data_IF_354545484883
#
_entry.id   IF_354545484883
#
_cell.length_a   1.000
_cell.length_b   1.000
_cell.length_c   1.000
_cell.angle_alpha   90.00
_cell.angle_beta   90.00
_cell.angle_gamma   90.00
#
_symmetry.space_group_name_H-M   'P 1'
#
loop_
_entity.id
_entity.type
_entity.pdbx_description
1 polymer ?
#
# COMPACT_ATOMS: atom_id res chain seq x y z
N UNK A 1 17.93 0.58 -16.55
CA UNK A 1 18.25 -0.53 -14.48
C UNK A 1 18.53 0.66 -13.75
N UNK A 2 19.61 0.32 -12.51
CA UNK A 2 19.82 1.68 -11.61
C UNK A 2 20.77 2.69 -11.98
N UNK A 3 21.72 2.21 -12.62
CA UNK A 3 22.19 2.93 -13.90
C UNK A 3 21.93 3.81 -14.44
N UNK A 4 21.16 3.61 -15.29
CA UNK A 4 20.45 4.56 -16.18
C UNK A 4 19.79 5.70 -15.53
N UNK A 5 18.88 5.01 -13.91
CA UNK A 5 18.89 6.29 -13.33
C UNK A 5 19.44 7.26 -12.55
N UNK A 6 20.61 6.49 -12.17
CA UNK A 6 21.90 7.04 -11.61
C UNK A 6 22.17 8.19 -12.65
N UNK A 7 22.90 8.45 -13.63
CA UNK A 7 22.69 8.93 -14.83
C UNK A 7 21.71 10.36 -14.81
N UNK A 8 20.50 9.80 -14.90
CA UNK A 8 19.56 10.65 -15.13
C UNK A 8 19.63 11.44 -13.59
N UNK A 9 19.73 11.30 -12.49
CA UNK A 9 19.81 12.14 -11.29
C UNK A 9 21.47 12.79 -11.72
N UNK A 10 22.56 12.31 -11.67
CA UNK A 10 23.48 13.32 -12.82
C UNK A 10 23.11 14.34 -13.68
N UNK A 11 22.55 13.91 -14.89
CA UNK A 11 22.06 15.19 -15.36
C UNK A 11 21.31 15.67 -14.71
N UNK A 12 20.39 15.68 -14.06
CA UNK A 12 19.54 16.60 -13.28
C UNK A 12 20.23 17.55 -12.53
N UNK A 13 21.30 16.77 -11.70
CA UNK A 13 22.05 18.10 -10.69
C UNK A 13 22.41 19.39 -11.50
N UNK A 14 22.86 19.25 -12.27
CA UNK A 14 23.12 20.37 -13.72
C UNK A 14 21.75 21.52 -13.50
N UNK A 15 20.93 21.24 -13.80
CA UNK A 15 19.72 22.00 -13.98
C UNK A 15 18.69 22.64 -12.95
N UNK A 16 19.05 21.57 -11.59
CA UNK A 16 18.38 21.72 -10.26
C UNK A 16 16.98 20.84 -10.83
N UNK A 17 17.08 20.14 -9.32
CA UNK A 17 14.94 19.25 -9.06
C UNK A 17 14.75 19.95 -8.14
N UNK A 18 13.14 20.35 -9.06
CA UNK A 18 11.99 20.75 -7.92
C UNK A 18 11.64 20.24 -7.18
N UNK A 19 11.35 18.63 -7.41
CA UNK A 19 11.19 17.47 -6.52
C UNK A 19 12.33 17.08 -5.54
N UNK A 20 12.20 17.38 -3.86
CA UNK A 20 13.23 16.81 -3.05
C UNK A 20 12.68 15.05 -3.07
N UNK A 21 13.22 14.22 -3.14
CA UNK A 21 12.14 12.75 -2.66
C UNK A 21 13.45 11.41 -2.85
N UNK A 22 12.38 10.05 -1.62
CA UNK A 22 13.27 9.53 -2.22
C UNK A 22 12.72 8.73 -3.01
N UNK A 23 13.67 7.52 -4.34
CA UNK A 23 13.11 6.78 -5.46
C UNK A 23 13.56 5.32 -5.00
N UNK A 24 13.10 4.50 -4.98
CA UNK A 24 13.96 3.12 -5.40
C UNK A 24 13.23 2.73 -6.74
N UNK A 25 14.84 2.10 -7.58
CA UNK A 25 14.85 1.74 -8.76
C UNK A 25 15.30 0.06 -8.37
N UNK A 26 14.41 -0.93 -8.91
CA UNK A 26 14.87 -2.05 -9.35
C UNK A 26 14.78 -2.74 -10.92
N UNK A 27 16.13 -3.43 -11.05
CA UNK A 27 16.10 -3.94 -12.92
C UNK A 27 16.27 -5.34 -12.94
N UNK A 28 16.14 -5.76 -13.60
CA UNK A 28 16.13 -7.15 -14.37
C UNK A 28 17.65 -7.65 -14.36
N UNK A 29 18.14 -7.01 -14.23
CA UNK A 29 19.96 -7.57 -13.89
C UNK A 29 20.36 -7.74 -12.60
N UNK A 30 19.20 -7.24 -11.57
CA UNK A 30 19.41 -7.66 -10.03
C UNK A 30 20.10 -6.78 -8.90
N UNK A 31 20.05 -5.22 -10.00
CA UNK A 31 19.62 -3.75 -9.36
C UNK A 31 18.40 -3.64 -8.25
N UNK A 32 19.29 -3.05 -7.47
CA UNK A 32 18.37 -2.90 -6.33
C UNK A 32 18.71 -1.43 -5.26
N UNK A 33 18.24 -0.33 -5.25
CA UNK A 33 18.70 0.45 -4.71
C UNK A 33 17.61 1.60 -4.86
N UNK A 34 18.03 2.78 -3.13
CA UNK A 34 17.24 3.57 -2.62
C UNK A 34 18.25 4.99 -3.13
N UNK A 35 17.63 5.80 -3.41
CA UNK A 35 17.89 7.55 -3.53
C UNK A 35 17.50 8.42 -2.96
N UNK A 36 18.37 8.54 -2.16
CA UNK A 36 17.89 10.34 -1.61
C UNK A 36 18.32 11.48 -1.85
N UNK A 37 17.19 12.14 -3.37
CA UNK A 37 17.75 13.35 -3.87
C UNK A 37 17.23 14.83 -3.44
N UNK A 38 17.97 15.54 -3.20
CA UNK A 38 17.92 17.11 -3.04
C UNK A 38 18.12 17.84 -4.56
N UNK A 39 17.86 18.82 -4.42
CA UNK A 39 17.62 19.63 -5.80
C UNK A 39 19.15 19.70 -6.45
N UNK A 40 20.36 19.18 -6.06
CA UNK A 40 21.61 19.50 -7.12
C UNK A 40 22.57 17.77 -6.70
N UNK A 41 21.68 17.28 -5.51
CA UNK A 41 23.06 16.38 -5.34
C UNK A 41 21.74 15.52 -5.27
N UNK A 42 22.70 14.09 -4.88
CA UNK A 42 21.91 12.72 -4.33
C UNK A 42 22.95 11.93 -4.32
N UNK A 43 21.50 10.88 -3.03
CA UNK A 43 22.90 9.56 -2.20
C UNK A 43 22.23 8.76 -2.90
N UNK A 44 23.16 7.78 -3.07
CA UNK A 44 22.43 6.35 -3.66
C UNK A 44 23.01 5.27 -2.70
N UNK A 45 22.05 3.97 -2.70
CA UNK A 45 22.17 3.26 -1.24
C UNK A 45 21.67 1.57 -1.74
N UNK A 46 23.02 1.12 -1.75
CA UNK A 46 22.57 -0.33 -2.78
C UNK A 46 22.16 -1.03 -2.05
N UNK A 47 20.80 -2.16 -1.77
CA UNK A 47 20.49 -3.23 -1.66
C UNK A 47 21.45 -4.16 -1.29
N UNK A 48 22.17 -4.24 -2.58
CA UNK A 48 22.98 -5.60 -2.34
C UNK A 48 24.40 -5.19 -1.81
N UNK A 49 24.98 -3.84 -1.35
CA UNK A 49 25.91 -3.57 -0.88
C UNK A 49 25.93 -4.27 0.97
N UNK A 50 26.52 -5.04 1.88
CA UNK A 50 26.06 -5.35 2.76
C UNK A 50 26.73 -4.37 3.96
N UNK A 51 27.38 -3.47 3.51
CA UNK A 51 27.95 -2.51 4.62
C UNK A 51 26.09 -1.45 4.21
N UNK A 52 25.63 -1.20 3.23
CA UNK A 52 24.51 -0.19 2.72
C UNK A 52 23.00 -1.17 3.91
N UNK A 53 23.20 -2.27 3.82
CA UNK A 53 22.16 -3.18 3.69
C UNK A 53 22.48 -4.37 4.35
N UNK A 54 22.76 -4.32 5.36
CA UNK A 54 23.84 -5.82 6.10
C UNK A 54 22.71 -6.66 6.60
N UNK A 55 21.29 -6.22 6.47
CA UNK A 55 19.88 -7.45 6.42
C UNK A 55 19.39 -7.82 4.69
N UNK A 56 19.71 -7.22 3.68
CA UNK A 56 19.96 -7.41 2.24
C UNK A 56 18.54 -6.84 2.04
N UNK A 57 18.38 -5.45 2.84
CA UNK A 57 16.78 -4.67 2.59
C UNK A 57 16.71 -3.34 2.94
N UNK A 58 16.60 -2.24 2.09
CA UNK A 58 16.56 -0.85 2.56
C UNK A 58 15.06 -0.56 3.16
N UNK A 59 14.89 0.03 4.27
CA UNK A 59 13.61 0.60 4.65
C UNK A 59 13.67 2.41 4.59
N UNK A 60 12.83 2.91 3.82
CA UNK A 60 12.43 4.31 4.21
C UNK A 60 11.27 4.51 4.22
N UNK A 61 11.41 5.80 5.26
CA UNK A 61 9.96 6.53 5.62
C UNK A 61 10.15 7.73 5.50
N UNK A 62 9.28 8.92 5.54
CA UNK A 62 8.70 10.40 5.83
C UNK A 62 9.95 11.31 6.33
N UNK A 63 11.64 10.70 6.44
CA UNK A 63 12.55 11.22 6.53
C UNK A 63 13.78 10.74 6.29
N UNK A 64 14.64 11.85 5.34
CA UNK A 64 15.97 11.48 4.88
C UNK A 64 17.70 11.04 6.06
N UNK A 65 17.75 9.80 5.78
CA UNK A 65 18.81 9.68 6.31
C UNK A 65 20.27 10.51 6.26
N UNK A 66 20.28 11.11 5.17
CA UNK A 66 21.20 12.26 4.64
C UNK A 66 21.36 12.93 5.59
N UNK A 67 19.82 13.75 5.53
CA UNK A 67 19.47 14.97 6.22
C UNK A 67 19.83 15.00 7.65
N UNK A 68 19.74 13.78 7.91
CA UNK A 68 20.17 13.75 9.57
C UNK A 68 21.02 13.37 9.84
N UNK A 69 22.27 13.35 9.17
CA UNK A 69 23.63 12.92 9.48
C UNK A 69 23.46 11.10 10.09
N UNK A 70 22.37 10.21 9.78
CA UNK A 70 22.49 9.09 10.27
C UNK A 70 22.77 7.93 9.54
N UNK A 71 23.08 6.28 10.02
CA UNK A 71 23.69 5.46 8.64
C UNK A 71 22.44 5.09 7.89
N UNK A 72 22.83 4.67 6.52
CA UNK A 72 21.95 3.99 5.33
C UNK A 72 20.59 3.12 6.26
N UNK A 73 21.54 2.28 7.08
CA UNK A 73 19.89 1.78 8.08
C UNK A 73 20.26 1.83 9.27
N UNK A 74 19.29 2.93 9.94
CA UNK A 74 19.53 3.36 11.12
C UNK A 74 19.27 2.52 11.93
N UNK A 75 19.94 2.09 13.27
CA UNK A 75 19.09 1.81 14.46
C UNK A 75 17.91 2.42 14.90
N UNK A 76 16.57 1.38 14.77
CA UNK A 76 15.47 2.58 15.25
C UNK A 76 15.19 3.29 16.39
N UNK A 77 16.07 3.04 17.50
CA UNK A 77 15.98 3.96 18.40
C UNK A 77 16.46 5.50 18.15
N UNK A 78 17.52 5.33 16.58
CA UNK A 78 18.25 6.65 16.45
C UNK A 78 17.19 7.31 15.50
N UNK A 79 16.05 7.32 15.36
CA UNK A 79 14.90 7.63 14.61
C UNK A 79 13.48 7.86 15.75
N UNK A 80 14.06 7.60 16.68
CA UNK A 80 13.17 7.36 18.13
C UNK A 80 12.14 9.32 18.07
N UNK A 81 10.95 9.73 17.90
CA UNK A 81 10.72 10.84 18.14
C UNK A 81 10.82 11.85 16.78
N UNK A 82 11.09 10.99 15.88
CA UNK A 82 11.18 11.82 14.45
C UNK A 82 10.22 11.85 13.63
N UNK A 83 9.62 12.28 13.05
CA UNK A 83 8.85 12.33 12.12
C UNK A 83 8.19 10.83 11.09
N UNK A 84 7.34 10.24 11.21
CA UNK A 84 7.44 8.96 10.77
C UNK A 84 8.62 7.97 11.03
N UNK A 85 9.19 7.80 12.51
CA UNK A 85 9.85 6.98 12.80
C UNK A 85 9.65 5.81 13.61
N UNK A 86 8.23 6.07 13.98
CA UNK A 86 7.25 4.64 14.25
C UNK A 86 6.85 3.56 13.20
N UNK A 87 6.70 4.47 11.97
CA UNK A 87 6.60 3.66 10.84
C UNK A 87 8.05 3.14 10.64
N UNK A 88 8.79 3.57 10.36
CA UNK A 88 10.24 3.48 9.85
C UNK A 88 10.22 2.01 10.78
N UNK A 89 10.58 1.63 12.23
CA UNK A 89 10.59 0.77 13.28
C UNK A 89 9.53 -0.59 12.71
N UNK A 90 8.59 0.42 12.51
CA UNK A 90 7.16 -0.87 12.37
C UNK A 90 7.19 -1.63 11.15
N UNK A 91 8.10 -0.98 9.72
CA UNK A 91 8.18 -1.70 8.69
C UNK A 91 9.85 -2.91 8.83
N UNK A 92 10.35 -2.14 9.63
CA UNK A 92 11.55 -2.79 9.90
C UNK A 92 11.57 -4.28 10.21
N UNK A 93 10.78 -4.22 11.77
CA UNK A 93 9.92 -5.01 12.79
C UNK A 93 9.60 -6.16 11.46
N UNK A 94 9.00 -6.13 10.72
CA UNK A 94 8.42 -6.88 10.11
C UNK A 94 9.13 -7.77 8.84
N UNK A 95 9.67 -7.16 8.28
CA UNK A 95 10.60 -7.69 7.63
C UNK A 95 11.46 -8.74 8.20
N UNK A 96 12.14 -7.92 9.24
CA UNK A 96 13.41 -8.78 10.33
C UNK A 96 12.44 -9.95 10.98
N UNK A 97 10.89 -9.95 11.10
CA UNK A 97 10.04 -11.23 11.92
C UNK A 97 10.24 -12.53 10.59
N UNK A 98 10.16 -12.31 9.58
CA UNK A 98 10.45 -12.78 7.88
C UNK A 98 11.95 -13.43 7.63
N UNK A 99 12.93 -12.33 8.38
CA UNK A 99 14.16 -12.64 7.70
C UNK A 99 14.99 -13.11 9.50
N UNK A 100 14.93 -13.93 10.26
CA UNK A 100 15.48 -13.82 11.46
C UNK A 100 17.15 -13.89 11.29
N UNK A 101 17.67 -14.79 10.41
CA UNK A 101 19.35 -14.90 10.30
C UNK A 101 20.16 -14.37 9.31
N UNK A 102 19.09 -13.37 8.24
CA UNK A 102 19.77 -12.08 7.62
C UNK A 102 20.29 -13.24 5.91
N UNK A 103 19.31 -14.24 6.01
CA UNK A 103 19.66 -15.23 4.88
C UNK A 103 18.16 -14.75 3.87
N UNK A 104 18.39 -15.20 2.63
CA UNK A 104 17.56 -15.20 1.51
C UNK A 104 16.22 -16.51 2.22
N UNK A 105 15.10 -15.80 3.10
CA UNK A 105 14.18 -16.94 3.09
C UNK A 105 13.04 -16.62 2.53
N UNK A 106 12.46 -17.56 2.34
CA UNK A 106 11.06 -17.86 1.35
C UNK A 106 10.00 -16.89 2.04
N UNK A 107 10.46 -16.53 3.10
CA UNK A 107 9.04 -16.18 3.77
C UNK A 107 8.65 -14.44 3.75
N UNK A 108 9.69 -13.51 2.97
CA UNK A 108 9.21 -12.29 2.36
C UNK A 108 8.87 -12.42 1.44
N UNK A 109 7.27 -13.04 1.16
CA UNK A 109 6.19 -13.68 0.26
C UNK A 109 5.86 -12.16 -0.44
N UNK A 110 5.24 -12.06 -1.92
CA UNK A 110 4.21 -10.93 -2.28
C UNK A 110 3.00 -10.92 -1.28
N UNK A 111 2.83 -12.14 -0.84
CA UNK A 111 1.41 -12.06 -0.22
C UNK A 111 1.63 -11.46 1.31
N UNK A 112 2.70 -12.03 1.80
CA UNK A 112 3.17 -11.06 2.69
C UNK A 112 3.39 -9.65 2.78
N UNK A 113 4.08 -8.79 1.75
CA UNK A 113 3.95 -7.64 1.51
C UNK A 113 2.48 -6.70 0.95
N UNK A 114 1.79 -7.22 0.57
CA UNK A 114 0.51 -7.24 0.04
C UNK A 114 -0.45 -6.85 1.08
N UNK A 115 -0.21 -8.22 2.16
CA UNK A 115 -1.22 -8.30 3.22
C UNK A 115 -1.03 -7.70 4.52
N UNK A 116 0.07 -8.40 4.83
CA UNK A 116 0.80 -7.54 6.32
C UNK A 116 1.53 -6.48 6.39
N UNK A 117 2.00 -5.87 4.94
CA UNK A 117 2.48 -4.55 5.31
C UNK A 117 1.76 -3.77 4.87
N UNK A 118 1.48 -3.00 3.44
CA UNK A 118 0.15 -2.69 2.95
C UNK A 118 -0.85 -2.80 4.04
N UNK A 119 -0.95 -3.23 4.83
CA UNK A 119 -2.31 -3.15 5.49
C UNK A 119 -2.45 -3.35 7.33
N UNK A 120 -1.00 -3.41 7.47
CA UNK A 120 -0.45 -2.92 9.16
C UNK A 120 -0.91 -1.94 9.70
N UNK A 121 -1.48 -2.85 11.34
CA UNK A 121 -2.46 -1.97 12.13
C UNK A 121 -2.22 -2.34 13.46
N UNK A 122 -1.14 -1.26 13.51
CA UNK A 122 -0.32 -1.16 15.07
C UNK A 122 -0.49 0.04 15.76
N UNK A 123 0.01 0.01 17.15
CA UNK A 123 -0.16 1.13 17.45
C UNK A 123 1.05 2.00 17.45
N UNK A 124 1.28 3.74 18.39
CA UNK A 124 2.44 4.07 17.86
C UNK A 124 3.67 3.77 18.87
N UNK A 125 3.70 2.44 19.63
CA UNK A 125 4.28 1.64 19.97
C UNK A 125 4.86 0.60 19.57
N UNK A 126 4.22 0.18 18.02
CA UNK A 126 4.03 -0.75 17.28
C UNK A 126 3.93 -1.93 17.51
N UNK A 127 2.93 -2.39 18.63
CA UNK A 127 2.02 -3.25 19.03
C UNK A 127 0.92 -3.83 18.28
N UNK A 128 1.02 -4.33 17.31
CA UNK A 128 -0.24 -5.35 16.20
C UNK A 128 -1.57 -5.13 17.37
N UNK A 129 -2.76 -4.45 17.06
CA UNK A 129 -3.97 -4.26 17.32
C UNK A 129 -4.55 -6.04 16.93
N UNK A 130 -5.17 -7.17 18.50
CA UNK A 130 -5.78 -7.56 18.17
C UNK A 130 -7.01 -7.69 16.93
N UNK A 131 -6.90 -9.21 17.13
CA UNK A 131 -7.57 -9.03 15.25
C UNK A 131 -7.62 -8.60 14.23
N UNK A 132 -5.99 -7.88 13.94
CA UNK A 132 -5.81 -7.03 12.95
C UNK A 132 -4.57 -8.13 12.41
N UNK A 133 -4.67 -8.05 10.75
CA UNK A 133 -4.07 -8.37 9.87
C UNK A 133 -2.38 -9.19 10.53
N UNK A 134 -1.61 -8.56 11.43
CA UNK A 134 -0.69 -8.71 12.48
C UNK A 134 -0.51 -8.97 13.85
N UNK A 135 -2.03 -8.69 14.10
CA UNK A 135 -2.26 -8.95 15.32
C UNK A 135 -2.61 -10.52 16.14
N UNK A 136 -2.40 -10.72 17.33
CA UNK A 136 -2.86 -12.06 17.80
C UNK A 136 -4.55 -12.31 17.15
N UNK A 137 -5.07 -13.55 17.72
CA UNK A 137 -6.42 -14.21 17.21
C UNK A 137 -7.43 -13.37 18.31
N UNK A 138 -8.06 -12.84 18.09
CA UNK A 138 -9.60 -11.83 18.69
C UNK A 138 -10.22 -10.97 17.80
N UNK A 139 -10.62 -10.33 18.66
CA UNK A 139 -11.73 -8.83 18.23
C UNK A 139 -11.18 -7.66 17.97
N UNK A 140 -11.31 -6.63 16.64
CA UNK A 140 -10.94 -5.41 16.49
C UNK A 140 -11.36 -4.87 17.40
N UNK A 141 -10.43 -3.21 18.12
CA UNK A 141 -10.55 -2.52 18.96
C UNK A 141 -12.07 -1.74 17.84
N UNK A 142 -12.93 -1.27 18.49
CA UNK A 142 -14.39 -0.67 17.95
C UNK A 142 -13.82 0.64 17.18
N UNK A 143 -12.34 1.31 17.36
CA UNK A 143 -11.96 2.29 16.71
C UNK A 143 -10.59 1.98 16.83
N UNK A 144 -9.96 2.30 15.78
CA UNK A 144 -7.97 2.00 15.95
C UNK A 144 -7.78 3.63 15.08
N UNK A 145 -6.86 4.18 16.36
CA UNK A 145 -5.94 5.22 15.81
C UNK A 145 -4.86 4.74 14.49
N UNK A 146 -5.25 5.75 13.30
CA UNK A 146 -3.96 4.99 12.30
C UNK A 146 -2.88 6.31 12.23
N UNK A 147 -2.53 6.81 12.86
CA UNK A 147 -1.80 8.12 12.73
C UNK A 147 -0.22 7.72 12.79
N UNK A 148 0.27 6.46 13.74
CA UNK A 148 1.14 5.74 13.70
C UNK A 148 1.32 4.43 12.60
N UNK A 149 0.18 3.69 12.16
CA UNK A 149 0.32 2.73 11.49
C UNK A 149 1.25 2.94 10.15
N UNK A 150 1.57 2.07 9.30
CA UNK A 150 1.81 1.80 8.48
C UNK A 150 0.57 2.43 6.98
N UNK A 151 -0.57 1.73 7.26
CA UNK A 151 -1.66 2.37 6.65
C UNK A 151 -2.92 3.08 7.29
N UNK A 152 -2.29 4.29 6.95
CA UNK A 152 -3.19 5.55 7.53
C UNK A 152 -4.25 6.12 6.95
N UNK A 153 -5.19 6.50 7.44
CA UNK A 153 -6.54 7.40 6.62
C UNK A 153 -6.03 8.09 5.61
N UNK A 154 -4.96 8.56 5.35
CA UNK A 154 -4.52 9.84 4.36
C UNK A 154 -3.83 8.36 3.57
N UNK A 155 -3.81 7.48 3.35
CA UNK A 155 -3.48 6.37 2.60
C UNK A 155 -3.96 6.17 1.36
N UNK A 156 -3.94 6.54 0.19
CA UNK A 156 -4.78 6.25 -1.20
C UNK A 156 -4.56 5.48 -2.03
N UNK A 157 -3.31 4.48 -1.45
CA UNK A 157 -2.98 3.39 -2.39
C UNK A 157 -1.75 2.41 -1.82
N UNK A 158 -1.87 1.44 -2.02
CA UNK A 158 -0.61 0.56 -2.12
C UNK A 158 0.15 0.12 -3.12
N UNK A 159 1.46 0.04 -3.53
CA UNK A 159 1.80 -0.57 -5.09
C UNK A 159 3.27 -1.65 -4.58
N UNK A 160 3.16 -2.31 -5.31
CA UNK A 160 4.60 -3.53 -4.81
C UNK A 160 4.41 -3.88 -6.03
N UNK A 161 6.05 -3.58 -6.61
CA UNK A 161 6.98 -3.94 -7.52
C UNK A 161 7.38 -5.22 -7.53
N UNK A 162 7.15 -6.31 -7.89
CA UNK A 162 7.86 -7.59 -8.10
C UNK A 162 8.61 -7.55 -9.18
N UNK A 163 9.82 -7.43 -9.16
CA UNK A 163 10.82 -7.80 -9.92
C UNK A 163 11.32 -9.05 -10.78
N UNK A 164 12.24 -9.03 -11.73
CA UNK A 164 11.71 -10.71 -12.25
C UNK A 164 13.92 -10.69 -11.66
N UNK A 165 14.51 -12.33 -11.98
CA UNK A 165 15.60 -12.65 -11.61
C UNK A 165 16.41 -12.27 -12.70
N UNK A 166 17.60 -12.11 -12.71
CA UNK A 166 18.47 -11.81 -13.70
C UNK A 166 18.83 -12.95 -15.10
N UNK A 167 18.68 -12.70 -16.11
CA UNK A 167 18.43 -13.68 -17.17
C UNK A 167 16.44 -14.22 -17.42
N UNK A 168 15.47 -13.33 -16.56
CA UNK A 168 14.28 -13.54 -16.97
C UNK A 168 13.81 -12.64 -17.84
N UNK A 169 12.82 -12.75 -18.60
CA UNK A 169 12.44 -11.55 -19.42
C UNK A 169 11.68 -10.82 -18.32
N UNK A 170 12.26 -9.12 -18.70
CA UNK A 170 12.14 -8.12 -17.97
C UNK A 170 10.53 -8.05 -17.93
N UNK A 171 9.72 -7.84 -18.97
CA UNK A 171 8.29 -8.00 -19.25
C UNK A 171 7.75 -8.42 -18.39
N UNK A 172 7.71 -9.30 -17.34
CA UNK A 172 7.30 -10.33 -16.57
C UNK A 172 7.25 -8.99 -15.22
N UNK A 173 7.84 -8.18 -15.05
CA UNK A 173 7.81 -7.74 -13.93
C UNK A 173 6.71 -7.33 -13.40
N UNK A 174 6.04 -7.15 -11.86
CA UNK A 174 4.01 -7.43 -12.05
C UNK A 174 4.31 -6.15 -11.17
N UNK A 175 3.69 -5.03 -11.45
CA UNK A 175 3.33 -4.31 -10.13
C UNK A 175 2.07 -4.42 -9.82
N UNK A 176 1.90 -4.87 -8.39
CA UNK A 176 0.13 -5.18 -7.48
C UNK A 176 0.09 -4.03 -7.18
N UNK A 177 -1.45 -3.38 -7.55
CA UNK A 177 -1.93 -2.20 -7.05
C UNK A 177 -2.98 -2.30 -5.79
N UNK A 178 -3.06 -2.31 -5.21
CA UNK A 178 -3.92 -2.21 -4.03
C UNK A 178 -4.88 -0.15 -4.03
N UNK A 179 -5.41 0.13 -5.23
CA UNK A 179 -6.49 1.33 -4.90
C UNK A 179 -7.24 1.70 -4.10
N UNK A 180 -7.19 2.89 -3.88
CA UNK A 180 -7.54 3.45 -2.66
C UNK A 180 -6.83 2.69 -1.02
N UNK A 181 -7.37 2.95 -0.19
CA UNK A 181 -6.71 2.75 1.22
C UNK A 181 -6.67 1.02 1.64
N UNK A 182 -5.35 0.63 1.35
CA UNK A 182 -5.13 -1.05 1.27
C UNK A 182 -6.54 -1.31 2.14
N UNK A 183 -6.97 -1.31 3.34
CA UNK A 183 -7.41 -1.98 4.45
C UNK A 183 -9.17 -2.48 3.60
N UNK A 184 -9.16 -1.19 2.65
CA UNK A 184 -10.69 -1.39 2.12
C UNK A 184 -10.76 -1.77 0.86
N UNK A 185 -9.29 -2.49 0.20
CA UNK A 185 -9.18 -2.48 -1.46
C UNK A 185 -8.40 -3.89 -1.30
N UNK A 186 -8.55 -4.32 -2.62
CA UNK A 186 -8.01 -5.88 -3.32
C UNK A 186 -6.44 -5.15 -4.35
N UNK A 187 -5.66 -6.24 -4.04
CA UNK A 187 -4.34 -6.11 -5.08
C UNK A 187 -4.76 -6.91 -6.44
N UNK A 188 -4.46 -5.92 -7.53
CA UNK A 188 -4.62 -6.51 -8.70
C UNK A 188 -3.01 -5.90 -9.34
N UNK A 189 -3.16 -7.11 -9.83
CA UNK A 189 -1.77 -6.99 -10.61
C UNK A 189 -1.38 -6.54 -12.35
N UNK A 190 -0.36 -5.74 -12.61
CA UNK A 190 -0.18 -5.25 -13.75
C UNK A 190 1.01 -5.71 -14.11
N UNK A 191 1.09 -6.05 -15.45
CA UNK A 191 2.48 -5.99 -16.19
C UNK A 191 3.13 -5.03 -17.08
N UNK A 192 4.75 -5.25 -16.72
CA UNK A 192 5.04 -4.22 -18.28
C UNK A 192 5.03 -4.34 -19.23
N UNK A 193 4.62 -6.11 -19.59
CA UNK A 193 4.00 -6.22 -20.98
C UNK A 193 2.21 -6.08 -21.35
N UNK A 194 1.64 -5.58 -20.71
CA UNK A 194 0.14 -5.28 -20.47
C UNK A 194 0.11 -4.00 -21.87
N UNK A 195 -0.26 -4.33 -22.57
CA UNK A 195 -0.65 -3.49 -24.06
C UNK A 195 -1.80 -2.39 -23.39
N UNK A 196 -2.78 -2.84 -22.39
CA UNK A 196 -4.04 -2.07 -21.80
C UNK A 196 -4.36 -2.51 -20.46
N UNK A 197 -5.05 -1.61 -19.54
CA UNK A 197 -5.06 -1.59 -18.24
C UNK A 197 -6.77 -1.77 -18.27
N UNK A 198 -7.44 -2.66 -17.50
CA UNK A 198 -9.10 -2.53 -17.61
C UNK A 198 -9.35 -1.54 -16.48
N UNK A 199 -10.34 -1.18 -16.33
CA UNK A 199 -11.28 -0.09 -16.20
C UNK A 199 -11.75 -0.32 -14.63
N UNK A 200 -10.99 -1.66 -13.73
CA UNK A 200 -11.13 -2.18 -12.66
C UNK A 200 -9.94 -1.32 -11.96
N UNK A 201 -8.74 -0.41 -12.67
CA UNK A 201 -7.20 -0.04 -12.47
C UNK A 201 -7.14 1.63 -13.09
N UNK A 202 -7.62 1.89 -14.08
CA UNK A 202 -7.88 2.51 -15.13
C UNK A 202 -8.63 3.62 -15.37
N UNK A 203 -8.59 4.43 -15.72
CA UNK A 203 -9.98 5.59 -16.38
C UNK A 203 -9.51 7.26 -16.17
N UNK A 204 -9.55 7.86 -16.43
CA UNK A 204 -9.61 9.61 -16.67
C UNK A 204 -9.83 10.14 -15.10
N UNK A 205 -10.44 9.60 -14.17
CA UNK A 205 -11.06 9.96 -13.07
C UNK A 205 -10.26 8.92 -12.04
N UNK A 206 -9.82 8.01 -12.23
CA UNK A 206 -8.73 6.80 -11.87
C UNK A 206 -10.10 5.62 -11.65
N UNK A 207 -9.43 4.40 -11.05
CA UNK A 207 -10.31 2.84 -11.54
C UNK A 207 -11.09 2.97 -10.89
N UNK A 208 -12.12 2.19 -11.18
CA UNK A 208 -13.17 1.87 -10.40
C UNK A 208 -13.30 1.38 -8.78
N UNK A 209 -11.95 0.00 -8.55
CA UNK A 209 -11.62 0.21 -7.20
C UNK A 209 -11.40 1.34 -6.39
N UNK A 210 -10.28 2.05 -6.94
CA UNK A 210 -10.66 3.26 -6.19
C UNK A 210 -11.53 3.68 -5.56
N UNK A 211 -12.80 4.20 -6.58
CA UNK A 211 -13.70 4.64 -6.05
C UNK A 211 -14.80 4.16 -5.09
N UNK A 212 -14.47 2.78 -5.05
CA UNK A 212 -15.53 2.01 -4.22
C UNK A 212 -14.52 2.00 -2.74
N UNK A 213 -12.88 1.80 -3.04
CA UNK A 213 -12.86 2.04 -1.31
C UNK A 213 -12.36 2.72 -1.09
N UNK A 214 -12.31 4.26 -1.69
CA UNK A 214 -12.67 5.61 -1.12
C UNK A 214 -13.89 5.85 -0.15
N UNK A 215 -14.99 4.89 -0.91
CA UNK A 215 -17.01 4.92 -0.53
C UNK A 215 -16.29 4.05 0.94
N UNK A 216 -15.92 2.92 0.81
CA UNK A 216 -16.10 2.15 2.07
C UNK A 216 -14.94 2.91 3.13
N UNK A 217 -13.97 3.23 3.21
CA UNK A 217 -13.23 4.05 3.56
C UNK A 217 -14.24 5.07 4.69
N UNK A 218 -14.41 5.73 3.51
CA UNK A 218 -14.80 6.98 4.01
C UNK A 218 -16.27 7.15 5.19
N UNK A 219 -17.02 5.81 4.86
CA UNK A 219 -18.17 5.50 6.02
C UNK A 219 -17.44 4.96 7.24
N UNK A 220 -16.26 4.40 7.22
CA UNK A 220 -15.98 3.68 8.45
C UNK A 220 -14.36 5.03 9.07
N UNK A 221 -14.76 6.43 8.40
CA UNK A 221 -13.65 7.13 9.44
C UNK A 221 -14.35 7.34 10.98
N UNK A 222 -13.51 7.75 11.81
CA UNK A 222 -13.75 8.20 12.64
C UNK A 222 -14.00 9.87 12.72
N UNK A 223 -15.07 10.63 13.60
CA UNK A 223 -15.13 11.66 13.34
C UNK A 223 -14.03 12.91 13.23
N UNK A 224 -13.45 12.43 14.22
CA UNK A 224 -12.10 13.49 13.81
C UNK A 224 -11.10 13.09 12.69
N UNK A 225 -11.08 12.19 12.11
CA UNK A 225 -10.55 11.63 10.60
C UNK A 225 -9.12 10.80 10.89
N UNK A 226 -8.65 10.89 12.36
CA UNK A 226 -7.53 10.22 12.47
C UNK A 226 -7.63 9.05 12.71
N UNK A 227 -8.46 7.95 12.68
CA UNK A 227 -8.71 6.89 12.93
C UNK A 227 -9.62 6.71 12.01
N UNK A 228 -10.24 5.06 11.97
CA UNK A 228 -10.96 3.99 11.20
C UNK A 228 -12.18 3.37 12.68
N UNK A 229 -13.32 3.43 12.12
CA UNK A 229 -14.31 2.23 12.73
C UNK A 229 -14.09 1.17 12.39
N UNK A 230 -13.81 -0.06 13.30
CA UNK A 230 -13.56 -1.23 12.81
C UNK A 230 -14.46 -1.99 12.47
N UNK A 231 -15.99 -1.86 12.92
CA UNK A 231 -16.97 -2.55 12.18
C UNK A 231 -17.17 -3.91 11.36
N UNK A 232 -17.08 -2.73 10.14
CA UNK A 232 -16.86 -3.41 8.66
C UNK A 232 -16.15 -3.82 8.28
N UNK A 233 -14.76 -3.92 9.19
CA UNK A 233 -13.45 -4.20 8.58
C UNK A 233 -13.09 -5.57 8.29
N UNK A 234 -13.43 -7.02 9.53
CA UNK A 234 -13.66 -8.29 9.18
C UNK A 234 -14.68 -8.49 7.99
N UNK A 235 -15.68 -8.20 8.24
CA UNK A 235 -16.49 -8.13 6.19
C UNK A 235 -16.19 -7.87 5.23
N UNK A 236 -15.11 -6.78 4.90
CA UNK A 236 -14.67 -5.91 3.93
C UNK A 236 -13.48 -7.57 3.72
N UNK A 237 -12.87 -8.16 4.89
CA UNK A 237 -11.52 -8.87 4.82
C UNK A 237 -12.14 -10.06 4.48
N UNK A 238 -13.47 -11.03 5.04
CA UNK A 238 -13.60 -12.11 4.57
C UNK A 238 -14.34 -12.11 3.50
N UNK A 239 -14.89 -10.89 2.41
CA UNK A 239 -15.32 -10.95 1.68
C UNK A 239 -14.32 -10.59 -0.23
N UNK A 240 -13.28 -10.09 0.29
CA UNK A 240 -12.24 -9.47 -0.22
C UNK A 240 -11.18 -10.52 -0.27
N UNK A 241 -10.63 -11.37 0.72
CA UNK A 241 -9.16 -11.48 0.58
C UNK A 241 -9.54 -12.93 0.06
N UNK A 242 -10.39 -13.97 0.21
CA UNK A 242 -9.87 -15.10 -0.51
C UNK A 242 -10.09 -14.57 -1.79
N UNK A 243 -10.35 -13.77 -2.37
CA UNK A 243 -10.60 -13.52 -4.01
C UNK A 243 -8.95 -13.06 -4.08
N UNK A 244 -8.33 -11.85 -3.54
CA UNK A 244 -6.98 -11.64 -3.49
C UNK A 244 -6.42 -13.02 -3.23
N UNK A 245 -6.62 -13.60 -2.59
CA UNK A 245 -5.67 -14.82 -2.58
C UNK A 245 -5.30 -16.07 -3.95
N UNK A 246 -6.57 -15.87 -4.36
CA UNK A 246 -6.85 -16.63 -5.57
C UNK A 246 -6.07 -16.10 -6.80
N UNK A 247 -6.46 -14.39 -6.88
CA UNK A 247 -5.58 -14.19 -7.79
C UNK A 247 -4.02 -13.63 -7.73
N UNK A 248 -3.75 -13.72 -6.32
CA UNK A 248 -2.01 -14.10 -5.97
C UNK A 248 -1.42 -15.48 -6.62
N UNK A 249 -2.31 -16.36 -6.35
CA UNK A 249 -2.05 -17.64 -6.89
C UNK A 249 -2.12 -18.16 -8.30
N UNK A 250 -3.21 -17.65 -8.93
CA UNK A 250 -2.83 -17.75 -10.09
C UNK A 250 -1.70 -17.15 -10.86
N UNK A 251 -1.50 -15.57 -10.43
CA UNK A 251 -0.21 -15.28 -10.96
C UNK A 251 1.06 -15.84 -10.38
N UNK A 252 1.26 -16.18 -9.54
CA UNK A 252 2.24 -16.56 -8.96
C UNK A 252 2.71 -18.25 -9.60
N UNK A 253 1.53 -18.72 -10.13
CA UNK A 253 1.60 -19.83 -10.89
C UNK A 253 2.29 -19.65 -12.68
N UNK A 254 1.58 -18.50 -13.18
CA UNK A 254 1.64 -17.72 -14.36
C UNK A 254 3.12 -17.69 -14.73
N UNK A 255 3.83 -16.98 -13.38
CA UNK A 255 5.11 -16.66 -13.39
C UNK A 255 6.09 -17.87 -13.03
N UNK A 256 5.95 -18.84 -12.75
CA UNK A 256 6.42 -19.90 -12.76
C UNK A 256 6.44 -20.73 -14.21
N UNK A 257 5.48 -20.62 -15.13
CA UNK A 257 5.37 -20.89 -16.60
C UNK A 257 6.07 -20.22 -17.42
N UNK A 258 6.00 -18.93 -17.01
CA UNK A 258 6.65 -17.78 -17.96
C UNK A 258 8.24 -17.58 -17.85
N UNK A 259 8.53 -18.48 -16.62
CA UNK A 259 10.03 -18.27 -16.42
C UNK A 259 10.80 -19.33 -18.06
N UNK A 260 9.63 -20.63 -18.14
CA UNK A 260 10.35 -21.52 -19.26
C UNK A 260 9.51 -21.06 -20.58
N UNK A 261 8.71 -20.17 -20.51
CA UNK A 261 8.26 -20.47 -21.86
C UNK A 261 7.70 -18.79 -21.67
N UNK A 262 8.12 -17.65 -22.43
CA UNK A 262 8.50 -16.11 -22.33
C UNK A 262 6.80 -15.69 -22.69
N UNK A 263 5.93 -15.09 -21.84
CA UNK A 263 4.50 -15.00 -22.47
C UNK A 263 4.57 -13.76 -23.53
N UNK A 264 3.27 -13.86 -23.84
CA UNK A 264 3.05 -13.15 -25.18
C UNK A 264 2.34 -11.62 -24.80
N UNK A 265 2.38 -10.39 -24.80
CA UNK A 265 1.89 -9.16 -24.19
C UNK A 265 0.12 -8.98 -24.65
N UNK A 266 -0.16 -9.65 -25.42
CA UNK A 266 -1.95 -10.04 -24.85
C UNK A 266 -2.39 -10.85 -23.92
N UNK A 267 -1.18 -11.89 -23.88
CA UNK A 267 -1.57 -13.38 -22.91
C UNK A 267 -1.55 -12.49 -21.58
N UNK A 268 -0.57 -11.64 -21.15
CA UNK A 268 -0.28 -10.56 -19.96
C UNK A 268 -1.34 -9.92 -20.07
N UNK A 269 -2.05 -8.98 -20.72
CA UNK A 269 -2.90 -8.61 -21.34
C UNK A 269 -4.71 -8.75 -20.66
N UNK A 270 -4.71 -10.31 -21.55
CA UNK A 270 -6.14 -10.98 -21.33
C UNK A 270 -6.07 -11.75 -19.65
N UNK A 271 -4.98 -12.03 -19.35
CA UNK A 271 -5.17 -12.33 -18.01
C UNK A 271 -5.30 -11.23 -16.95
N UNK A 272 -4.37 -9.96 -17.41
CA UNK A 272 -4.89 -8.70 -16.55
C UNK A 272 -6.38 -8.41 -16.50
N UNK A 273 -7.03 -8.42 -17.53
CA UNK A 273 -8.27 -8.30 -17.87
C UNK A 273 -9.52 -9.05 -17.14
N UNK A 274 -8.87 -10.49 -16.70
CA UNK A 274 -9.79 -11.31 -15.96
C UNK A 274 -9.62 -11.50 -14.80
N UNK A 275 -8.50 -10.79 -14.08
CA UNK A 275 -7.58 -10.96 -12.60
C UNK A 275 -8.74 -9.70 -12.40
N UNK A 276 -8.64 -8.67 -13.11
CA UNK A 276 -9.01 -7.10 -12.48
C UNK A 276 -10.62 -7.01 -12.45
N UNK A 277 -11.13 -8.04 -13.20
CA UNK A 277 -12.69 -8.59 -13.14
C UNK A 277 -13.28 -9.06 -12.01
N UNK A 278 -12.56 -10.04 -12.01
CA UNK A 278 -12.54 -10.71 -10.77
C UNK A 278 -12.79 -10.02 -8.92
N UNK A 279 -11.89 -9.07 -9.25
CA UNK A 279 -11.18 -8.01 -8.21
C UNK A 279 -12.09 -6.95 -8.01
N UNK A 280 -12.43 -6.53 -9.05
CA UNK A 280 -13.96 -5.43 -9.17
C UNK A 280 -15.27 -6.26 -9.14
N UNK A 281 -15.43 -7.16 -8.99
CA UNK A 281 -16.77 -7.96 -8.88
C UNK A 281 -16.80 -8.37 -7.20
N UNK A 282 -15.63 -8.72 -6.57
CA UNK A 282 -15.62 -9.04 -5.46
C UNK A 282 -16.26 -7.53 -4.76
N UNK A 283 -14.93 -6.50 -5.22
CA UNK A 283 -15.48 -4.88 -4.46
C UNK A 283 -16.68 -4.53 -4.85
N UNK A 284 -17.63 -4.61 -5.74
CA UNK A 284 -18.91 -4.20 -6.03
C UNK A 284 -19.88 -5.16 -5.33
N UNK A 285 -19.45 -6.18 -4.96
CA UNK A 285 -20.26 -6.84 -3.65
C UNK A 285 -20.14 -6.73 -2.67
N UNK A 286 -18.62 -6.65 -1.94
CA UNK A 286 -18.62 -5.59 -0.82
C UNK A 286 -19.78 -4.56 -0.75
N UNK A 287 -19.19 -3.58 -1.83
CA UNK A 287 -20.18 -2.18 -1.47
C UNK A 287 -21.27 -2.45 -1.84
N UNK A 288 -22.00 -3.56 -1.90
CA UNK A 288 -24.11 -3.63 -2.09
C UNK A 288 -24.07 -4.03 -0.88
N UNK A 289 -22.96 -5.10 0.16
CA UNK A 289 -23.33 -5.52 1.28
C UNK A 289 -23.18 -4.20 1.91
N UNK A 290 -22.14 -3.39 2.06
CA UNK A 290 -21.89 -2.75 3.27
C UNK A 290 -23.30 -1.71 3.20
N UNK A 291 -23.76 -1.13 1.53
CA UNK A 291 -25.19 -0.55 1.39
C UNK A 291 -26.31 -1.19 2.14
N UNK A 292 -26.47 -2.49 1.81
CA UNK A 292 -27.59 -3.55 2.75
C UNK A 292 -27.83 -3.26 4.30
N UNK A 293 -26.18 -3.29 4.55
CA UNK A 293 -26.19 -3.41 5.81
C UNK A 293 -26.64 -1.99 6.99
N UNK A 294 -26.21 -0.65 5.85
CA UNK A 294 -26.37 0.65 6.40
C UNK A 294 -28.07 0.67 6.22
N UNK A 295 -28.79 0.24 5.26
CA UNK A 295 -29.91 0.11 5.42
C UNK A 295 -30.79 -0.03 6.46
N UNK A 296 -30.40 -1.20 7.18
CA UNK A 296 -30.90 -1.88 8.18
C UNK A 296 -30.84 -1.01 9.28
N UNK A 297 -29.90 0.23 9.57
CA UNK A 297 -29.82 0.58 10.98
C UNK A 297 -30.47 1.49 10.82
N UNK A 298 -31.34 2.00 12.73
CA UNK A 298 -32.26 2.45 12.99
C UNK A 298 -32.14 4.00 12.58
N UNK A 299 -33.29 5.07 11.64
CA UNK A 299 -33.49 6.27 11.41
C UNK A 299 -32.54 6.87 12.62
N UNK A 300 -31.73 7.96 12.50
CA UNK A 300 -31.84 8.66 13.65
C UNK A 300 -33.38 9.48 14.00
N UNK A 301 -33.69 9.82 15.02
CA UNK A 301 -34.95 10.71 15.36
C UNK A 301 -34.65 12.17 14.84
N UNK A 302 -36.01 12.51 13.86
CA UNK A 302 -36.07 13.61 13.02
C UNK A 302 -35.55 14.98 13.80
N UNK A 303 -34.91 15.86 13.27
CA UNK A 303 -34.39 16.78 13.90
C UNK A 303 -35.27 18.03 14.71
N UNK A 304 -34.90 18.33 15.73
CA UNK A 304 -36.26 19.02 16.48
C UNK A 304 -35.81 20.09 16.10
N UNK A 305 -37.03 20.47 15.31
CA UNK A 305 -36.58 22.29 15.02
C UNK A 305 -37.29 22.99 16.20
N UNK A 306 -36.58 24.11 16.79
CA UNK A 306 -37.20 25.10 17.42
C UNK A 306 -38.27 25.39 16.80
N UNK A 307 -39.79 25.87 17.14
CA UNK A 307 -40.74 26.82 16.53
C UNK A 307 -40.57 28.01 16.43
N UNK A 308 -40.41 28.69 14.79
CA UNK A 308 -40.24 30.08 14.65
C UNK A 308 -40.86 30.97 16.10
N UNK A 309 -40.01 31.88 16.21
CA UNK A 309 -40.80 32.67 17.48
C UNK A 309 -41.99 34.02 16.52
N UNK A 310 -43.65 33.26 16.87
CA UNK A 310 -44.10 34.68 15.98
C UNK A 310 -43.37 35.99 16.72
N UNK A 311 -43.58 36.76 15.79
CA UNK A 311 -43.48 37.90 16.06
C UNK A 311 -44.83 38.79 16.31
N UNK A 312 -44.37 39.62 17.63
CA UNK A 312 -45.95 40.25 18.17
C UNK A 312 -46.32 40.80 16.65
N UNK A 313 -47.58 40.81 16.62
CA UNK A 313 -48.35 41.54 15.07
C UNK A 313 -48.91 43.14 15.86
N UNK A 314 -48.08 43.66 14.84
CA UNK A 314 -48.25 45.06 15.05
C UNK A 314 -48.89 45.54 15.32
N UNK A 315 -49.35 46.29 16.41
CA UNK A 315 -51.04 46.98 16.30
C UNK A 315 -50.81 48.38 15.84
N UNK A 316 -52.02 48.33 15.41
CA UNK A 316 -52.10 49.03 14.40
C UNK A 316 -52.13 51.01 14.99
#
# INVERSE_FOLDING_TARGET
TVEDFRQLLEQTDETGRRTVGNFGVIDAAGGAALFEAGPETFQMFDANDPEVAPRGYIVRANFATTARGVPPAPNTTVVEGTYSGERYARACRLIDDRLPDGRQGDDLTVDYVLRSMCRDLADGTGIPFEGSVNGPAGELPDEVNTSATISRTTTVSAAVFHGVKPGEDPLSTTMWVQLGDPKFSIAVPCWVACESLAEAVAGEYGGAICSIAATLREWNLTEDRDGVQTDHLPQVWDDVWPVEDRLIAVVLEMRRRWETTPGTPREYTELHRHLATQALDAMREELADMKAAALTLPTPPPPAFTPAHKEPAGSP
#
